data_IF_673693486164
#
_entry.id   IF_673693486164
#
_cell.length_a   1.000
_cell.length_b   1.000
_cell.length_c   1.000
_cell.angle_alpha   90.00
_cell.angle_beta   90.00
_cell.angle_gamma   90.00
#
_symmetry.space_group_name_H-M   'P 1'
#
loop_
_entity.id
_entity.type
_entity.pdbx_description
1 polymer ?
#
# COMPACT_ATOMS: atom_id res chain seq x y z
N UNK A 1 11.28 -24.13 -13.57
CA UNK A 1 10.98 -23.75 -15.12
C UNK A 1 9.33 -23.99 -15.43
N UNK A 2 8.50 -22.84 -15.57
CA UNK A 2 7.63 -22.83 -16.85
C UNK A 2 7.35 -20.87 -16.70
N UNK A 3 8.17 -20.02 -18.18
CA UNK A 3 8.01 -18.95 -18.29
C UNK A 3 6.93 -18.62 -19.30
N UNK A 4 6.18 -17.55 -19.21
CA UNK A 4 5.08 -16.75 -19.91
C UNK A 4 5.79 -15.55 -20.82
N UNK A 5 5.67 -15.53 -21.88
CA UNK A 5 5.96 -14.48 -22.48
C UNK A 5 5.31 -13.08 -22.66
N UNK A 6 6.36 -12.23 -22.84
CA UNK A 6 5.57 -11.37 -23.66
C UNK A 6 6.35 -10.46 -24.74
N UNK A 7 6.19 -10.62 -26.08
CA UNK A 7 6.39 -9.99 -26.66
C UNK A 7 6.97 -9.09 -27.16
N UNK A 8 8.42 -8.87 -27.86
CA UNK A 8 8.85 -7.92 -27.88
C UNK A 8 9.03 -7.58 -29.69
N UNK A 9 8.91 -6.94 -30.35
CA UNK A 9 8.76 -6.28 -31.85
C UNK A 9 10.63 -5.60 -32.27
N UNK A 10 10.90 -6.41 -32.80
CA UNK A 10 12.64 -6.42 -33.40
C UNK A 10 11.83 -5.69 -34.39
N UNK A 11 12.56 -4.30 -34.88
CA UNK A 11 12.99 -3.66 -36.37
C UNK A 11 14.31 -3.40 -36.50
N UNK A 12 14.90 -4.06 -37.46
CA UNK A 12 15.67 -3.33 -38.49
C UNK A 12 16.21 -4.26 -40.16
N UNK A 13 16.79 -4.06 -41.16
CA UNK A 13 16.32 -2.72 -41.67
C UNK A 13 16.83 -3.48 -43.31
N UNK A 14 16.13 -2.73 -44.50
CA UNK A 14 16.81 -3.18 -45.60
C UNK A 14 16.80 -1.48 -46.29
N UNK A 15 17.44 -1.25 -47.13
CA UNK A 15 18.36 -0.06 -47.81
C UNK A 15 17.96 -0.02 -49.41
N UNK A 16 17.95 0.47 -50.05
CA UNK A 16 17.65 0.63 -51.71
C UNK A 16 17.04 1.64 -51.86
N UNK A 17 17.34 2.60 -52.83
CA UNK A 17 17.76 3.14 -53.91
C UNK A 17 17.93 3.02 -55.02
N UNK A 18 17.31 3.13 -56.02
CA UNK A 18 17.23 4.51 -56.78
C UNK A 18 16.58 4.30 -57.99
N UNK A 19 16.52 5.75 -58.68
CA UNK A 19 16.13 6.17 -59.92
C UNK A 19 14.88 7.01 -59.93
N UNK A 20 14.86 8.43 -60.85
CA UNK A 20 14.65 9.65 -61.23
C UNK A 20 13.83 8.98 -62.95
N UNK A 21 12.53 8.95 -63.04
CA UNK A 21 11.89 9.42 -64.36
C UNK A 21 10.66 10.45 -64.03
N UNK A 22 11.10 11.48 -65.15
CA UNK A 22 10.35 12.70 -65.59
C UNK A 22 9.40 12.00 -66.36
N UNK A 23 8.27 12.76 -66.33
CA UNK A 23 7.41 13.04 -67.85
C UNK A 23 5.77 13.46 -67.30
N UNK A 24 5.91 14.71 -67.83
CA UNK A 24 4.59 15.98 -68.00
C UNK A 24 3.22 14.65 -69.10
N UNK A 25 2.20 15.47 -68.84
CA UNK A 25 0.59 16.08 -69.60
C UNK A 25 -0.13 16.53 -69.04
N UNK A 26 -0.45 17.97 -68.91
CA UNK A 26 -1.95 18.31 -69.06
C UNK A 26 -2.90 17.61 -69.32
N UNK A 27 -4.67 18.00 -68.29
CA UNK A 27 -5.50 17.63 -68.76
C UNK A 27 -6.76 18.67 -68.09
N UNK A 28 -7.18 19.64 -68.76
CA UNK A 28 -8.61 20.98 -67.91
C UNK A 28 -9.74 19.98 -67.39
N UNK A 29 -10.17 20.80 -66.54
CA UNK A 29 -11.65 20.61 -66.32
C UNK A 29 -11.80 21.80 -64.83
N UNK A 30 -12.37 22.66 -64.78
CA UNK A 30 -13.15 23.13 -63.65
C UNK A 30 -13.76 22.44 -62.81
N UNK A 31 -14.12 22.25 -61.81
CA UNK A 31 -15.14 22.39 -60.74
C UNK A 31 -14.77 23.35 -59.27
N UNK A 32 -15.20 24.36 -58.99
CA UNK A 32 -14.74 25.46 -58.14
C UNK A 32 -15.69 24.70 -56.81
N UNK A 33 -15.74 23.69 -56.21
CA UNK A 33 -16.42 23.48 -54.76
C UNK A 33 -15.86 23.82 -53.45
N UNK A 34 -16.39 24.93 -52.90
CA UNK A 34 -16.43 25.41 -51.59
C UNK A 34 -16.25 24.57 -50.59
N UNK A 35 -14.57 24.16 -50.23
CA UNK A 35 -14.19 23.58 -49.18
C UNK A 35 -14.32 24.07 -48.02
N UNK A 36 -15.34 23.82 -47.08
CA UNK A 36 -15.32 24.31 -45.69
C UNK A 36 -14.40 23.71 -44.93
N UNK A 37 -13.76 24.39 -44.07
CA UNK A 37 -12.54 24.47 -43.10
C UNK A 37 -12.98 22.50 -42.17
N UNK A 38 -13.52 21.36 -42.77
CA UNK A 38 -13.55 20.72 -42.00
C UNK A 38 -12.66 19.75 -40.73
N UNK A 39 -11.29 20.38 -40.76
CA UNK A 39 -10.15 20.30 -40.18
C UNK A 39 -9.70 20.92 -39.10
N UNK A 40 -10.39 22.08 -39.13
CA UNK A 40 -10.46 23.22 -37.76
C UNK A 40 -11.46 22.74 -36.52
N UNK A 41 -12.83 22.29 -36.98
CA UNK A 41 -13.65 21.58 -36.08
C UNK A 41 -13.70 20.54 -35.41
N UNK A 42 -12.57 19.29 -36.35
CA UNK A 42 -12.25 18.12 -35.61
C UNK A 42 -11.46 18.40 -34.70
N UNK A 43 -10.25 19.24 -34.66
CA UNK A 43 -9.31 19.86 -33.77
C UNK A 43 -9.98 20.62 -32.54
N UNK A 44 -10.97 21.49 -32.91
CA UNK A 44 -11.66 22.13 -31.62
C UNK A 44 -12.62 21.03 -30.72
N UNK A 45 -13.18 20.32 -31.85
CA UNK A 45 -13.81 18.73 -31.07
C UNK A 45 -13.24 18.03 -30.24
N UNK A 46 -12.34 18.03 -30.34
CA UNK A 46 -10.90 17.09 -29.68
C UNK A 46 -10.44 17.69 -28.80
N UNK A 47 -10.28 18.54 -28.90
CA UNK A 47 -9.56 19.91 -27.44
C UNK A 47 -10.44 20.42 -26.84
N UNK A 48 -12.02 20.41 -26.92
CA UNK A 48 -12.82 20.68 -26.29
C UNK A 48 -13.32 19.52 -25.08
N UNK A 49 -13.36 18.36 -26.03
CA UNK A 49 -13.43 17.13 -25.59
C UNK A 49 -12.47 16.43 -24.37
N UNK A 50 -10.88 16.88 -24.95
CA UNK A 50 -9.98 16.58 -24.03
C UNK A 50 -9.86 17.73 -22.24
N UNK A 51 -10.17 18.93 -22.83
CA UNK A 51 -10.29 19.70 -21.54
C UNK A 51 -11.43 19.57 -20.65
N UNK A 52 -13.06 18.70 -21.08
CA UNK A 52 -13.78 18.64 -20.94
C UNK A 52 -13.61 17.31 -19.75
N UNK A 53 -12.94 16.54 -20.66
CA UNK A 53 -12.08 15.19 -19.68
C UNK A 53 -10.99 15.53 -18.77
N UNK A 54 -10.55 16.35 -18.73
CA UNK A 54 -9.49 16.73 -17.64
C UNK A 54 -9.74 17.86 -16.10
N UNK A 55 -11.45 18.08 -16.36
CA UNK A 55 -12.03 19.12 -15.76
C UNK A 55 -12.81 17.84 -15.08
N UNK A 56 -13.11 16.79 -15.34
CA UNK A 56 -14.03 15.64 -14.95
C UNK A 56 -13.10 15.11 -13.97
N UNK A 57 -11.82 14.85 -14.41
CA UNK A 57 -10.79 14.58 -13.84
C UNK A 57 -9.71 14.87 -12.59
N UNK A 58 -9.89 16.26 -12.68
CA UNK A 58 -9.72 17.10 -11.34
C UNK A 58 -10.83 17.08 -10.36
N UNK A 59 -12.05 17.67 -10.91
CA UNK A 59 -12.83 17.36 -10.36
C UNK A 59 -13.07 16.31 -9.21
N UNK A 60 -13.40 14.87 -9.59
CA UNK A 60 -12.87 13.37 -9.66
C UNK A 60 -11.86 13.12 -8.38
N UNK A 61 -10.58 14.00 -8.42
CA UNK A 61 -9.51 13.86 -8.11
C UNK A 61 -9.75 14.62 -6.48
N UNK A 62 -10.19 15.75 -6.45
CA UNK A 62 -10.75 16.66 -5.47
C UNK A 62 -11.69 16.05 -4.84
N UNK A 63 -12.96 15.39 -4.98
CA UNK A 63 -13.91 14.74 -4.24
C UNK A 63 -12.82 13.28 -3.75
N UNK A 64 -11.64 12.60 -4.20
CA UNK A 64 -11.36 11.53 -3.79
C UNK A 64 -10.57 11.77 -2.79
N UNK A 65 -9.80 12.81 -2.81
CA UNK A 65 -8.77 13.76 -1.60
C UNK A 65 -9.88 13.82 -0.93
N UNK A 66 -10.94 14.73 -1.23
CA UNK A 66 -11.63 15.43 0.07
C UNK A 66 -12.57 14.03 1.25
N UNK A 67 -12.76 12.76 0.57
CA UNK A 67 -12.92 11.74 1.27
C UNK A 67 -12.13 10.86 1.88
N UNK A 68 -10.78 11.31 1.10
CA UNK A 68 -9.55 10.68 1.85
C UNK A 68 -8.93 11.16 3.05
N UNK A 69 -9.21 12.60 3.32
CA UNK A 69 -9.26 13.26 4.53
C UNK A 69 -10.07 13.36 5.16
N UNK A 70 -11.91 13.01 4.69
CA UNK A 70 -12.60 13.17 5.93
C UNK A 70 -12.58 11.68 7.14
N UNK A 71 -12.18 10.63 6.16
CA UNK A 71 -12.07 9.58 6.71
C UNK A 71 -10.95 9.70 7.60
N UNK A 72 -9.82 10.35 7.53
CA UNK A 72 -8.54 10.27 8.27
C UNK A 72 -8.77 11.60 9.39
N UNK A 73 -9.37 12.61 9.50
CA UNK A 73 -9.38 13.98 10.53
C UNK A 73 -10.21 12.81 11.65
N UNK A 74 -10.06 14.04 13.04
CA UNK A 74 -10.21 12.82 13.79
C UNK A 74 -9.03 13.08 15.16
N UNK A 75 -9.47 12.51 16.14
CA UNK A 75 -8.43 12.30 17.43
C UNK A 75 -8.35 10.76 17.19
N UNK A 76 -7.20 9.88 17.10
CA UNK A 76 -7.01 8.58 17.32
C UNK A 76 -6.11 8.33 18.11
N UNK A 77 -6.57 7.17 19.08
CA UNK A 77 -5.59 7.08 20.45
C UNK A 77 -5.59 5.38 19.84
N UNK A 78 -3.91 5.20 19.65
CA UNK A 78 -3.36 4.33 19.44
C UNK A 78 -1.92 3.82 20.00
N UNK A 79 -1.30 2.37 19.36
CA UNK A 79 -0.44 1.81 19.92
C UNK A 79 0.68 1.23 18.18
N UNK A 80 1.56 1.45 18.42
CA UNK A 80 3.07 1.65 17.51
C UNK A 80 3.25 0.20 17.85
N UNK A 81 3.64 -0.87 16.88
CA UNK A 81 3.90 -2.01 17.32
C UNK A 81 5.54 -2.39 16.27
N UNK A 82 6.56 -2.87 16.72
CA UNK A 82 7.35 -2.94 15.61
C UNK A 82 7.43 -4.43 15.81
N UNK A 83 7.94 -5.18 14.49
CA UNK A 83 8.39 -6.83 14.66
C UNK A 83 9.51 -6.83 14.02
N UNK A 84 9.99 -7.94 14.16
CA UNK A 84 11.66 -8.31 13.22
C UNK A 84 10.60 -9.06 11.84
N UNK A 85 11.57 -9.36 10.97
CA UNK A 85 11.06 -10.15 9.74
C UNK A 85 10.10 -11.55 10.05
N UNK A 86 10.44 -12.13 11.24
CA UNK A 86 9.67 -13.47 12.26
C UNK A 86 8.75 -13.52 12.75
N UNK A 87 8.08 -11.60 12.89
CA UNK A 87 6.53 -11.50 13.54
C UNK A 87 7.09 -11.75 15.11
N UNK A 88 8.28 -11.31 15.57
CA UNK A 88 8.55 -11.02 16.99
C UNK A 88 8.80 -9.86 17.46
N UNK A 89 7.49 -9.36 18.24
CA UNK A 89 6.82 -8.28 18.72
C UNK A 89 8.72 -7.74 19.30
N UNK A 90 9.36 -6.61 18.96
CA UNK A 90 10.29 -5.86 19.65
C UNK A 90 10.14 -4.80 20.42
N UNK A 91 8.96 -3.76 20.06
CA UNK A 91 8.63 -2.56 20.66
C UNK A 91 7.70 -2.40 20.71
N UNK A 92 6.71 -1.90 21.51
CA UNK A 92 5.23 -1.23 21.78
C UNK A 92 5.46 0.09 22.70
N UNK A 93 4.80 1.00 21.21
CA UNK A 93 5.00 2.60 21.61
C UNK A 93 3.37 3.08 22.16
N UNK A 94 2.83 3.68 22.96
CA UNK A 94 1.69 4.40 22.92
C UNK A 94 2.04 5.76 22.27
N UNK A 95 0.44 5.70 21.32
CA UNK A 95 0.41 7.18 20.25
C UNK A 95 -0.92 7.58 20.45
N UNK A 96 -0.85 8.90 20.11
CA UNK A 96 -2.14 9.78 20.12
C UNK A 96 -2.00 10.14 18.38
N UNK A 97 -2.84 10.25 17.51
CA UNK A 97 -2.42 11.11 16.39
C UNK A 97 -3.69 11.80 16.08
N UNK A 98 -3.45 13.21 15.94
CA UNK A 98 -4.86 14.41 16.11
C UNK A 98 -4.53 14.46 14.12
N UNK A 99 -5.40 14.83 13.51
CA UNK A 99 -5.72 14.99 12.04
C UNK A 99 -6.76 16.09 11.90
N UNK A 100 -6.38 16.97 11.34
CA UNK A 100 -7.30 17.94 10.78
C UNK A 100 -7.62 18.38 9.86
N UNK A 101 -8.16 19.27 8.79
CA UNK A 101 -8.00 19.43 7.64
C UNK A 101 -8.31 20.84 7.51
N UNK A 102 -7.14 21.69 6.66
CA UNK A 102 -8.01 23.13 6.18
C UNK A 102 -8.00 23.01 4.67
N UNK A 103 -7.99 24.54 4.35
CA UNK A 103 -8.24 24.78 2.71
C UNK A 103 -9.39 24.32 2.25
N UNK A 104 -9.90 24.47 0.97
CA UNK A 104 -11.32 24.37 0.26
C UNK A 104 -10.96 23.59 -1.12
N UNK A 105 -11.69 23.00 -1.51
CA UNK A 105 -11.49 22.88 -2.94
C UNK A 105 -10.06 21.79 -3.37
N UNK A 106 -9.02 22.32 -4.43
CA UNK A 106 -8.12 22.22 -4.87
C UNK A 106 -6.90 22.16 -3.77
N UNK A 107 -7.17 23.39 -3.19
CA UNK A 107 -5.85 24.10 -1.73
C UNK A 107 -6.57 23.39 -0.05
N UNK A 108 -7.75 21.93 -0.12
CA UNK A 108 -8.01 20.85 0.65
C UNK A 108 -6.58 20.19 0.86
N UNK A 109 -5.97 20.58 2.36
CA UNK A 109 -5.23 19.99 2.62
C UNK A 109 -5.61 19.08 4.04
N UNK A 110 -4.13 18.14 4.61
CA UNK A 110 -4.53 17.07 5.65
C UNK A 110 -3.63 17.83 6.35
N UNK A 111 -3.32 17.88 7.54
CA UNK A 111 -2.42 18.50 9.06
C UNK A 111 -2.63 16.86 9.96
N UNK A 112 -1.39 16.25 10.59
CA UNK A 112 -1.19 15.52 11.06
C UNK A 112 -0.47 15.53 12.45
N UNK A 113 -0.77 16.06 13.33
CA UNK A 113 0.25 15.80 14.63
C UNK A 113 0.29 14.78 15.51
N UNK A 114 1.42 13.37 15.50
CA UNK A 114 1.52 12.11 16.28
C UNK A 114 1.67 12.83 17.58
N UNK A 115 1.44 12.38 18.24
CA UNK A 115 2.15 12.50 20.27
C UNK A 115 2.54 11.05 20.45
N UNK A 116 3.64 10.89 20.66
CA UNK A 116 4.21 9.95 21.25
C UNK A 116 4.81 9.68 22.90
N UNK A 117 4.23 8.77 22.89
CA UNK A 117 4.50 8.68 24.97
C UNK A 117 6.02 8.68 25.01
N UNK A 118 6.41 9.17 25.98
CA UNK A 118 8.24 8.86 26.44
C UNK A 118 7.79 8.09 27.33
N UNK A 119 8.95 7.36 28.10
CA UNK A 119 9.31 6.56 28.76
C UNK A 119 9.59 7.44 30.19
N UNK A 120 9.43 7.05 31.50
CA UNK A 120 9.50 7.84 32.68
C UNK A 120 10.72 7.93 32.83
N UNK A 121 11.43 9.00 32.62
CA UNK A 121 12.74 9.80 32.95
C UNK A 121 13.73 8.82 34.33
N UNK A 122 14.77 8.96 34.27
CA UNK A 122 15.67 7.73 34.74
C UNK A 122 15.58 8.67 36.33
N UNK A 123 15.23 10.51 36.34
CA UNK A 123 15.15 10.97 37.14
C UNK A 123 14.12 11.35 37.50
N UNK A 124 13.19 11.45 37.68
CA UNK A 124 11.99 10.99 38.24
C UNK A 124 11.73 10.78 39.79
N UNK A 125 11.11 11.45 40.78
CA UNK A 125 11.67 11.69 42.31
C UNK A 125 10.44 10.46 42.28
N UNK A 126 10.35 9.61 43.65
CA UNK A 126 9.75 8.83 44.13
C UNK A 126 8.71 9.66 44.92
N UNK A 127 7.17 9.34 44.80
CA UNK A 127 6.18 10.23 45.06
C UNK A 127 5.07 10.53 44.85
N UNK A 128 5.10 11.13 43.29
CA UNK A 128 4.18 11.69 42.58
C UNK A 128 4.28 11.01 41.13
N UNK A 129 2.91 10.19 40.59
CA UNK A 129 2.57 9.40 39.40
C UNK A 129 2.88 10.80 38.23
N UNK A 130 3.76 11.22 37.44
CA UNK A 130 3.86 12.51 36.79
C UNK A 130 2.97 11.87 35.99
N UNK A 131 2.08 12.80 35.11
CA UNK A 131 1.83 12.91 33.74
C UNK A 131 2.51 12.14 33.15
N UNK A 132 1.96 11.38 32.12
CA UNK A 132 2.61 11.05 31.07
C UNK A 132 3.29 12.08 29.84
N UNK A 133 4.81 11.64 30.15
CA UNK A 133 5.33 13.12 28.61
C UNK A 133 4.94 12.49 27.34
N UNK A 134 4.37 13.44 26.35
CA UNK A 134 4.40 13.50 25.06
C UNK A 134 5.66 14.32 24.50
N UNK A 135 6.01 13.25 22.99
CA UNK A 135 6.72 13.87 22.25
C UNK A 135 6.17 14.08 20.82
N UNK A 136 5.91 15.79 20.52
CA UNK A 136 5.41 15.71 19.13
C UNK A 136 6.28 15.79 18.35
N UNK A 137 5.46 14.76 17.34
CA UNK A 137 6.22 14.72 15.62
C UNK A 137 4.99 15.51 14.55
N UNK A 138 5.46 16.43 14.17
CA UNK A 138 4.80 17.00 12.81
C UNK A 138 4.58 16.51 11.29
N UNK A 139 3.70 15.48 11.24
CA UNK A 139 3.90 14.39 10.09
C UNK A 139 3.43 16.04 8.81
N UNK A 140 4.19 15.48 7.52
CA UNK A 140 4.30 16.42 6.98
C UNK A 140 2.97 16.02 5.96
N UNK A 141 2.13 17.75 5.45
CA UNK A 141 1.13 18.15 5.05
C UNK A 141 0.75 17.34 3.75
N UNK A 142 -0.31 16.44 4.09
CA UNK A 142 -0.85 16.33 2.71
C UNK A 142 -2.26 16.52 1.99
N UNK A 143 -1.90 17.18 0.98
CA UNK A 143 -2.46 17.78 -0.54
C UNK A 143 -2.35 17.50 -1.66
N UNK A 144 -3.47 17.57 -2.51
CA UNK A 144 -3.50 17.10 -3.97
C UNK A 144 -1.86 17.22 -4.56
N UNK A 145 -1.08 17.79 -3.90
CA UNK A 145 0.58 17.74 -4.82
C UNK A 145 1.32 16.48 -4.33
N UNK A 146 1.34 16.69 -2.87
CA UNK A 146 1.49 15.64 -2.24
C UNK A 146 1.34 14.08 -2.04
N UNK A 147 -0.30 13.71 -2.40
CA UNK A 147 -0.82 12.58 -2.57
C UNK A 147 -0.66 12.12 -3.66
N UNK A 148 -0.47 12.90 -4.85
CA UNK A 148 -0.16 12.40 -6.62
C UNK A 148 0.99 12.35 -6.45
N UNK A 149 2.03 13.54 -6.43
CA UNK A 149 3.35 13.35 -6.38
C UNK A 149 4.54 12.11 -5.77
N UNK A 150 4.20 12.55 -4.00
CA UNK A 150 5.42 11.89 -3.50
C UNK A 150 4.66 10.48 -2.69
N UNK A 151 3.14 10.61 -2.18
CA UNK A 151 2.62 9.03 -1.34
C UNK A 151 2.33 8.07 -2.32
N UNK A 152 2.15 8.56 -3.60
CA UNK A 152 1.68 7.96 -5.03
C UNK A 152 0.37 6.76 -4.19
N UNK A 153 -0.53 7.89 -3.47
CA UNK A 153 -2.55 7.53 -3.68
C UNK A 153 -2.79 6.16 -3.91
N UNK A 154 -3.66 5.46 -3.52
CA UNK A 154 -4.49 4.59 -3.62
C UNK A 154 -5.82 4.81 -2.54
N UNK A 155 -6.82 5.21 -2.79
CA UNK A 155 -7.74 5.42 -1.89
C UNK A 155 -9.14 4.21 -2.44
N UNK A 156 -9.63 3.71 -1.91
CA UNK A 156 -10.71 2.67 -1.98
C UNK A 156 -11.57 3.83 -0.82
N UNK A 157 -13.03 4.76 -1.51
CA UNK A 157 -14.02 5.38 -0.50
C UNK A 157 -14.65 4.59 0.00
N UNK A 158 -15.20 3.48 -0.38
CA UNK A 158 -16.36 2.55 -0.24
C UNK A 158 -15.81 1.47 0.90
N UNK A 159 -14.69 1.28 0.44
CA UNK A 159 -14.44 0.47 1.40
C UNK A 159 -13.13 0.55 2.44
N UNK A 160 -13.17 1.66 2.68
CA UNK A 160 -12.92 2.46 3.62
C UNK A 160 -11.29 1.71 3.78
N UNK A 161 -10.15 1.76 2.88
CA UNK A 161 -8.70 1.13 2.86
C UNK A 161 -7.95 2.48 2.00
N UNK A 162 -6.79 2.19 2.16
CA UNK A 162 -5.71 2.90 1.47
C UNK A 162 -4.53 2.61 1.07
N UNK A 163 -3.55 2.82 0.16
CA UNK A 163 -2.05 2.28 0.93
C UNK A 163 -1.49 3.85 0.28
N UNK A 164 -0.21 4.36 0.71
CA UNK A 164 0.62 5.77 0.48
C UNK A 164 2.38 4.87 0.40
N UNK A 165 3.28 5.48 0.12
CA UNK A 165 4.40 5.31 -0.27
C UNK A 165 5.07 6.29 0.80
N UNK A 166 5.94 6.18 1.35
CA UNK A 166 6.80 7.17 1.79
C UNK A 166 8.28 7.29 1.46
N UNK A 167 8.37 8.21 1.21
CA UNK A 167 10.05 8.44 0.52
C UNK A 167 11.25 8.17 2.06
N UNK A 168 10.87 8.35 3.12
CA UNK A 168 12.14 7.82 4.05
C UNK A 168 11.15 7.08 5.17
N UNK A 169 12.21 6.40 6.21
CA UNK A 169 10.88 5.95 7.67
C UNK A 169 11.33 6.77 8.57
N UNK A 170 11.69 8.40 8.54
CA UNK A 170 12.37 9.33 9.23
C UNK A 170 11.10 9.24 10.64
N UNK A 171 10.04 9.63 9.94
CA UNK A 171 8.59 9.36 11.08
C UNK A 171 8.75 8.13 12.26
N UNK A 172 8.94 6.82 11.45
CA UNK A 172 9.12 5.86 12.03
C UNK A 172 10.39 5.65 13.06
N UNK A 173 10.73 6.00 12.75
CA UNK A 173 12.39 6.22 13.36
C UNK A 173 12.38 7.34 14.29
N UNK A 174 11.84 8.59 14.58
CA UNK A 174 11.26 9.56 15.65
C UNK A 174 10.75 8.83 16.57
N UNK A 175 9.58 8.32 16.26
CA UNK A 175 8.40 7.61 17.57
C UNK A 175 9.13 6.46 18.17
N UNK A 176 10.16 5.58 17.43
CA UNK A 176 10.65 4.51 18.01
C UNK A 176 11.48 5.24 19.03
N UNK A 177 12.54 6.04 18.83
CA UNK A 177 13.45 6.77 19.99
C UNK A 177 13.25 7.64 20.78
N UNK A 178 11.97 8.23 20.43
CA UNK A 178 11.19 9.25 21.63
C UNK A 178 10.28 8.27 22.36
N UNK A 179 9.58 7.36 21.71
CA UNK A 179 8.80 6.41 22.41
C UNK A 179 9.74 4.87 23.03
N UNK A 180 10.70 5.15 22.83
CA UNK A 180 11.78 3.73 23.83
C UNK A 180 13.04 4.23 24.58
N UNK A 181 13.68 5.23 23.69
CA UNK A 181 14.88 6.17 24.51
C UNK A 181 13.98 7.62 25.33
N UNK A 182 13.56 8.40 24.85
CA UNK A 182 13.06 9.35 25.49
C UNK A 182 13.85 10.39 25.66
N UNK A 183 13.97 10.76 26.55
CA UNK A 183 14.96 12.54 27.09
C UNK A 183 17.02 11.24 26.62
N UNK A 184 16.52 9.73 27.52
CA UNK A 184 18.04 9.10 27.07
C UNK A 184 18.54 9.11 26.08
N UNK A 185 17.78 9.43 25.26
CA UNK A 185 18.48 9.19 23.35
C UNK A 185 19.60 10.45 23.22
N UNK A 186 20.78 9.74 23.23
CA UNK A 186 21.98 10.27 22.97
C UNK A 186 22.51 10.54 21.59
N UNK A 187 21.36 10.45 20.53
CA UNK A 187 21.25 10.37 19.09
C UNK A 187 22.35 9.76 18.27
N UNK A 188 22.70 8.74 19.11
CA UNK A 188 23.56 7.74 18.24
C UNK A 188 22.67 7.12 17.15
N UNK A 189 23.80 6.89 15.77
CA UNK A 189 22.77 6.51 14.84
C UNK A 189 22.04 4.52 14.99
N UNK A 190 22.91 4.18 15.80
CA UNK A 190 22.54 2.78 16.70
C UNK A 190 22.46 2.07 18.20
N UNK A 191 21.46 3.26 18.12
CA UNK A 191 21.51 2.94 20.02
C UNK A 191 21.19 1.16 20.32
N UNK A 192 22.24 0.89 21.56
CA UNK A 192 21.79 -0.59 21.95
C UNK A 192 19.95 -1.12 22.33
N UNK A 193 19.92 -2.14 21.73
CA UNK A 193 18.79 -2.77 22.03
C UNK A 193 18.12 -2.03 21.42
N UNK A 194 17.82 -0.79 20.29
CA UNK A 194 16.67 -0.10 19.63
C UNK A 194 17.10 -0.74 18.39
N UNK A 195 16.47 -0.89 17.36
CA UNK A 195 16.38 -1.77 15.85
C UNK A 195 15.53 -0.28 14.92
N UNK A 196 16.35 0.58 14.56
CA UNK A 196 15.69 1.47 14.04
C UNK A 196 15.89 1.56 12.15
N UNK A 197 14.87 1.91 11.89
CA UNK A 197 15.06 1.63 10.58
C UNK A 197 16.09 2.27 9.58
N UNK A 198 16.80 1.63 8.41
CA UNK A 198 17.42 2.54 7.51
C UNK A 198 17.32 3.67 7.00
N UNK A 199 18.49 4.70 6.95
CA UNK A 199 18.21 5.98 6.66
C UNK A 199 17.75 6.08 5.07
N UNK A 200 18.34 5.10 4.30
CA UNK A 200 17.82 4.97 3.07
C UNK A 200 16.69 3.96 2.83
N UNK A 201 15.73 3.40 3.24
CA UNK A 201 15.59 2.51 2.38
C UNK A 201 15.02 2.10 1.38
N UNK A 202 14.96 1.25 0.74
CA UNK A 202 14.29 1.33 -0.90
C UNK A 202 12.65 1.21 -0.87
N UNK A 203 12.19 0.92 -0.02
CA UNK A 203 10.69 0.65 -0.31
C UNK A 203 10.37 1.17 1.18
N UNK A 204 8.90 2.11 1.63
CA UNK A 204 8.57 2.12 2.36
C UNK A 204 6.79 2.43 2.16
N UNK A 205 6.15 1.37 2.81
CA UNK A 205 4.75 1.36 2.13
C UNK A 205 4.20 0.84 3.34
N UNK A 206 3.30 2.46 3.32
CA UNK A 206 1.61 1.88 4.29
C UNK A 206 0.41 1.23 3.44
N UNK A 207 -0.11 -0.08 4.36
CA UNK A 207 -1.37 -0.16 3.91
C UNK A 207 -2.39 -0.15 5.24
N UNK A 208 -3.49 0.48 4.89
CA UNK A 208 -4.09 1.18 5.92
C UNK A 208 -5.46 0.22 5.59
N UNK A 209 -6.44 -0.39 6.59
CA UNK A 209 -7.72 -0.97 6.48
C UNK A 209 -8.10 -0.68 7.99
N UNK A 210 -9.51 -0.59 7.77
CA UNK A 210 -10.18 0.28 8.57
C UNK A 210 -11.29 -0.74 8.98
N UNK A 211 -11.81 -1.15 9.91
CA UNK A 211 -12.43 -2.25 10.82
C UNK A 211 -13.94 -2.16 10.16
N UNK A 212 -14.49 -3.03 9.50
CA UNK A 212 -16.14 -2.73 9.04
C UNK A 212 -17.28 -2.94 10.59
N UNK A 213 -17.03 -3.02 11.31
CA UNK A 213 -17.68 -3.07 12.66
C UNK A 213 -17.51 -2.04 13.60
N UNK A 214 -16.12 -1.67 13.69
CA UNK A 214 -15.79 -0.60 14.75
C UNK A 214 -14.92 0.70 14.34
N UNK A 215 -14.84 1.98 14.54
CA UNK A 215 -14.35 2.76 14.34
C UNK A 215 -12.89 3.28 14.47
N UNK A 216 -12.24 1.84 14.21
CA UNK A 216 -10.72 1.79 14.30
C UNK A 216 -10.45 0.99 12.98
N UNK A 217 -8.68 1.23 12.90
CA UNK A 217 -8.29 1.28 11.72
C UNK A 217 -6.53 0.31 12.13
N UNK A 218 -6.00 -0.40 11.14
CA UNK A 218 -4.89 -0.73 11.22
C UNK A 218 -3.90 0.03 10.16
N UNK A 219 -2.65 0.41 10.61
CA UNK A 219 -1.61 1.21 9.46
C UNK A 219 -0.75 -0.01 9.55
N UNK A 220 -0.72 -0.36 8.40
CA UNK A 220 0.79 -1.54 8.38
C UNK A 220 1.61 -0.90 7.41
N UNK A 221 3.24 -0.87 7.87
CA UNK A 221 4.02 -0.54 7.32
C UNK A 221 4.91 -1.60 6.85
N UNK A 222 5.63 -1.93 5.64
CA UNK A 222 6.64 -2.24 4.89
C UNK A 222 7.87 -1.86 4.83
N UNK A 223 9.09 -1.87 5.42
CA UNK A 223 10.57 -1.19 5.60
C UNK A 223 11.18 -2.28 4.79
N UNK A 224 11.53 -1.68 3.73
CA UNK A 224 13.08 -2.58 3.10
C UNK A 224 14.12 -2.01 3.37
N UNK A 225 15.01 -2.68 3.57
CA UNK A 225 16.63 -1.84 3.63
C UNK A 225 16.72 -1.26 2.39
N UNK A 226 18.27 -0.92 1.90
CA UNK A 226 18.44 -0.19 1.11
C UNK A 226 18.97 -1.23 -0.04
N UNK A 227 19.05 -2.76 -0.08
CA UNK A 227 19.04 -4.03 -0.59
C UNK A 227 17.77 -4.65 -1.34
N UNK A 228 16.90 -4.05 -0.40
CA UNK A 228 15.60 -4.47 -0.83
C UNK A 228 14.97 -5.85 -0.09
N UNK A 229 15.71 -6.33 1.18
CA UNK A 229 15.18 -7.61 2.03
C UNK A 229 14.33 -6.51 2.93
N UNK A 230 13.18 -6.96 3.61
CA UNK A 230 12.86 -6.98 4.57
C UNK A 230 13.29 -6.54 6.19
N UNK A 231 13.57 -5.00 6.32
CA UNK A 231 14.30 -4.83 7.88
C UNK A 231 13.49 -4.75 8.63
N UNK A 232 12.23 -4.16 8.85
CA UNK A 232 11.12 -4.68 9.32
C UNK A 232 9.74 -4.87 9.17
N UNK A 233 8.70 -4.52 10.14
CA UNK A 233 7.11 -4.61 9.92
C UNK A 233 6.46 -3.51 11.35
N UNK A 234 5.98 -2.31 10.86
CA UNK A 234 5.39 -1.91 12.09
C UNK A 234 3.86 -1.96 11.56
N UNK A 235 3.03 -1.63 12.60
CA UNK A 235 1.38 -1.84 12.43
C UNK A 235 1.03 -0.32 13.64
N UNK A 236 0.46 0.52 13.14
CA UNK A 236 -0.45 1.11 13.91
C UNK A 236 -1.55 0.49 14.20
N UNK A 237 -2.54 0.30 15.53
CA UNK A 237 -3.57 0.02 16.05
C UNK A 237 -4.13 1.18 16.22
N UNK A 238 -5.26 1.42 15.58
CA UNK A 238 -5.68 3.13 15.88
C UNK A 238 -7.45 3.13 16.10
N UNK A 239 -7.69 3.60 17.41
CA UNK A 239 -9.41 3.85 17.49
C UNK A 239 -9.23 5.09 17.38
N UNK A 240 -10.87 5.65 16.83
CA UNK A 240 -11.13 7.15 17.09
C UNK A 240 -11.90 7.32 18.02
N UNK A 241 -11.47 8.77 18.78
CA UNK A 241 -12.32 9.18 20.03
C UNK A 241 -11.91 9.84 21.09
N UNK A 242 -12.95 9.69 22.16
CA UNK A 242 -12.40 10.48 23.57
C UNK A 242 -11.58 9.98 24.48
N UNK A 243 -12.37 8.11 24.41
CA UNK A 243 -11.84 7.75 25.63
C UNK A 243 -10.60 6.74 25.59
N UNK A 244 -10.42 6.54 26.80
CA UNK A 244 -9.00 6.10 27.09
C UNK A 244 -9.49 4.16 26.93
N UNK A 245 -9.25 4.27 25.86
CA UNK A 245 -9.88 2.30 25.26
C UNK A 245 -8.54 1.78 25.49
N UNK A 246 -8.61 1.17 26.61
CA UNK A 246 -7.52 -0.54 26.56
C UNK A 246 -7.65 -1.10 24.68
N UNK A 247 -6.84 -0.69 24.29
CA UNK A 247 -6.44 -1.29 22.73
C UNK A 247 -6.61 -2.54 22.75
N UNK A 248 -7.09 -3.36 22.01
CA UNK A 248 -6.99 -4.54 22.03
C UNK A 248 -5.38 -5.32 21.78
N UNK A 249 -5.05 -5.72 23.15
CA UNK A 249 -3.91 -5.66 23.51
C UNK A 249 -3.22 -7.15 22.13
N UNK A 250 -2.68 -6.78 21.16
CA UNK A 250 -1.59 -7.25 21.02
C UNK A 250 -0.45 -7.73 21.15
N UNK A 251 -0.69 -7.47 22.61
CA UNK A 251 0.74 -8.58 23.24
C UNK A 251 -0.31 -10.16 23.53
N UNK A 252 1.15 -10.58 22.92
CA UNK A 252 1.43 -12.36 22.97
C UNK A 252 -0.08 -12.77 24.26
N UNK A 253 -1.12 -13.20 23.51
CA UNK A 253 -2.15 -13.76 24.14
C UNK A 253 -0.94 -15.61 24.45
N UNK A 254 -0.33 -15.63 25.73
CA UNK A 254 0.11 -17.14 25.83
C UNK A 254 -0.24 -17.97 25.51
N UNK A 255 -1.52 -18.27 24.40
CA UNK A 255 -1.77 -19.26 23.33
C UNK A 255 -0.62 -19.28 22.50
N UNK A 256 0.36 -20.35 22.31
CA UNK A 256 1.40 -20.97 21.84
C UNK A 256 0.47 -21.25 20.42
N UNK A 257 -1.04 -20.49 20.06
CA UNK A 257 -1.68 -21.17 19.12
C UNK A 257 -1.14 -20.67 17.86
N UNK A 258 -0.47 -21.88 16.81
CA UNK A 258 -0.51 -21.23 15.48
C UNK A 258 -0.89 -20.24 14.72
N UNK A 259 -0.83 -19.18 14.32
CA UNK A 259 -0.96 -17.79 14.07
C UNK A 259 -1.66 -18.09 12.46
N UNK A 260 -1.01 -19.33 12.12
CA UNK A 260 -1.68 -19.81 10.84
C UNK A 260 -2.96 -19.83 10.65
N UNK A 261 -3.47 -21.15 11.74
CA UNK A 261 -4.58 -21.68 11.89
C UNK A 261 -5.39 -20.61 11.25
N UNK A 262 -6.05 -19.80 11.75
CA UNK A 262 -6.88 -19.04 11.88
C UNK A 262 -7.09 -18.63 10.26
N UNK A 263 -6.15 -18.59 9.83
CA UNK A 263 -5.89 -18.16 8.00
C UNK A 263 -6.34 -18.85 7.12
N UNK A 264 -6.07 -21.04 7.70
CA UNK A 264 -6.28 -22.04 7.02
C UNK A 264 -7.78 -22.43 6.73
N UNK A 265 -7.98 -22.94 5.16
CA UNK A 265 -9.07 -23.37 4.79
C UNK A 265 -9.88 -22.07 3.67
N UNK A 266 -10.90 -22.25 3.14
CA UNK A 266 -11.20 -21.99 2.51
C UNK A 266 -11.67 -20.19 2.25
N UNK A 267 -11.38 -19.24 1.70
CA UNK A 267 -11.87 -18.48 1.59
C UNK A 267 -12.55 -17.87 0.17
N UNK A 268 -13.99 -17.15 -0.07
CA UNK A 268 -14.54 -16.52 -0.65
C UNK A 268 -14.54 -14.90 -0.68
N UNK A 269 -14.07 -14.35 -1.90
CA UNK A 269 -14.51 -12.97 -1.40
C UNK A 269 -14.42 -12.25 -3.04
N UNK A 270 -14.55 -10.68 -2.85
CA UNK A 270 -14.53 -9.79 -4.17
C UNK A 270 -13.36 -9.33 -3.88
N UNK A 271 -12.53 -8.50 -5.07
CA UNK A 271 -11.73 -7.75 -5.09
C UNK A 271 -11.79 -6.62 -5.96
N UNK A 272 -11.05 -5.79 -5.71
CA UNK A 272 -11.31 -4.07 -6.58
C UNK A 272 -10.27 -3.82 -6.62
N UNK A 273 -9.45 -3.49 -8.05
CA UNK A 273 -8.58 -2.67 -8.32
C UNK A 273 -8.28 -1.82 -8.68
N UNK A 274 -7.65 -1.09 -7.99
CA UNK A 274 -7.61 0.58 -8.77
C UNK A 274 -6.36 0.51 -9.17
N UNK A 275 -6.23 1.53 -10.27
CA UNK A 275 -4.42 2.78 -10.47
C UNK A 275 -3.90 3.27 -9.20
N UNK A 276 -2.55 3.22 -9.30
CA UNK A 276 -2.33 4.29 -8.93
C UNK A 276 -2.45 5.71 -9.03
N UNK A 277 -2.35 6.51 -8.25
CA UNK A 277 -3.07 7.89 -8.21
C UNK A 277 -4.09 8.72 -7.63
N UNK A 278 -4.08 9.64 -7.70
CA UNK A 278 -5.40 10.33 -6.82
C UNK A 278 -6.90 10.17 -7.59
N UNK A 279 -6.69 10.12 -8.86
CA UNK A 279 -7.90 10.08 -9.59
C UNK A 279 -8.29 8.17 -9.32
N UNK A 280 -7.17 7.26 -9.50
CA UNK A 280 -7.91 6.24 -8.57
C UNK A 280 -8.95 4.97 -9.44
N UNK A 281 -8.89 5.42 -10.61
CA UNK A 281 -9.23 4.39 -11.94
C UNK A 281 -9.72 3.14 -11.56
N UNK A 282 -10.91 2.41 -11.07
CA UNK A 282 -10.97 1.17 -10.91
C UNK A 282 -10.73 0.48 -12.41
N UNK A 283 -9.64 -0.43 -12.74
CA UNK A 283 -8.96 -1.19 -13.46
C UNK A 283 -9.68 -2.52 -13.60
N UNK A 284 -10.29 -3.32 -12.76
CA UNK A 284 -10.72 -4.51 -12.66
C UNK A 284 -11.30 -5.50 -11.25
N UNK A 285 -12.69 -4.98 -11.24
CA UNK A 285 -13.36 -6.06 -9.92
C UNK A 285 -13.24 -7.64 -10.52
N UNK A 286 -12.89 -8.55 -9.17
CA UNK A 286 -13.27 -9.86 -9.51
C UNK A 286 -13.86 -10.34 -8.46
N UNK A 287 -13.98 -11.76 -8.25
CA UNK A 287 -14.92 -12.64 -7.56
C UNK A 287 -13.66 -13.45 -7.21
N UNK A 288 -12.91 -13.70 -6.10
CA UNK A 288 -11.84 -14.45 -5.09
C UNK A 288 -12.37 -15.42 -4.89
N UNK A 289 -11.18 -16.51 -4.71
CA UNK A 289 -11.80 -17.83 -3.89
C UNK A 289 -9.73 -18.15 -3.70
N UNK A 290 -9.72 -18.21 -2.18
CA UNK A 290 -8.71 -18.29 -1.86
C UNK A 290 -8.51 -19.64 -0.72
N UNK A 291 -7.73 -20.61 -1.10
CA UNK A 291 -7.71 -21.99 -0.27
C UNK A 291 -5.81 -21.64 0.33
N UNK A 292 -5.80 -22.07 1.61
CA UNK A 292 -4.41 -21.84 2.32
C UNK A 292 -4.72 -23.48 2.72
N UNK A 293 -4.04 -24.13 3.07
CA UNK A 293 -4.09 -25.85 3.46
C UNK A 293 -2.35 -26.00 3.80
N UNK A 294 -2.40 -27.13 5.14
CA UNK A 294 -0.88 -27.77 5.03
C UNK A 294 -1.22 -29.44 5.00
N UNK A 295 -0.47 -29.47 3.94
CA UNK A 295 -0.47 -30.97 3.86
C UNK A 295 0.27 -31.30 4.52
N UNK A 296 0.12 -33.15 4.19
CA UNK A 296 0.73 -34.10 4.84
C UNK A 296 2.24 -34.19 5.42
N UNK A 297 2.76 -33.78 5.00
CA UNK A 297 3.99 -33.08 4.87
C UNK A 297 4.62 -32.07 5.73
N UNK A 298 3.62 -31.21 5.93
CA UNK A 298 3.81 -29.81 6.60
C UNK A 298 4.48 -29.03 5.78
N UNK A 299 3.97 -28.80 4.38
CA UNK A 299 4.07 -28.11 3.54
C UNK A 299 2.88 -27.13 3.09
N UNK A 300 3.12 -25.61 3.25
CA UNK A 300 1.52 -24.99 2.77
C UNK A 300 1.58 -24.70 1.58
N UNK A 301 0.67 -25.07 1.31
CA UNK A 301 -0.14 -24.47 -0.34
C UNK A 301 -0.97 -23.79 -0.28
N UNK A 302 -1.35 -22.48 -1.11
CA UNK A 302 -1.78 -21.85 -1.53
C UNK A 302 -2.32 -21.43 -2.92
N UNK A 303 -3.66 -21.65 -2.63
CA UNK A 303 -4.44 -21.42 -4.46
C UNK A 303 -5.08 -20.13 -3.91
N UNK A 304 -5.11 -19.06 -5.10
CA UNK A 304 -5.66 -18.21 -4.92
C UNK A 304 -6.20 -18.28 -6.78
N UNK A 305 -7.40 -18.15 -6.89
CA UNK A 305 -8.34 -18.22 -8.08
C UNK A 305 -8.90 -16.71 -7.99
N UNK A 306 -8.87 -16.12 -9.24
CA UNK A 306 -9.70 -14.88 -9.21
C UNK A 306 -10.58 -14.63 -10.91
N UNK A 307 -11.93 -14.51 -10.68
CA UNK A 307 -12.52 -14.49 -11.81
C UNK A 307 -12.79 -12.97 -12.39
N UNK A 308 -12.95 -12.18 -13.30
CA UNK A 308 -13.50 -10.91 -13.27
C UNK A 308 -14.64 -11.12 -13.45
N UNK A 309 -15.58 -9.85 -13.08
CA UNK A 309 -17.07 -9.99 -12.84
C UNK A 309 -17.70 -10.01 -14.05
N UNK A 310 -16.90 -10.01 -15.57
CA UNK A 310 -17.75 -10.31 -16.76
C UNK A 310 -17.79 -12.15 -16.58
N UNK A 311 -16.72 -12.66 -16.06
CA UNK A 311 -16.40 -13.88 -16.03
C UNK A 311 -15.74 -14.33 -17.31
N UNK A 312 -15.36 -13.44 -18.27
CA UNK A 312 -14.56 -13.69 -19.45
C UNK A 312 -12.71 -13.87 -18.89
N UNK A 313 -12.71 -13.89 -17.95
CA UNK A 313 -10.51 -14.16 -17.24
C UNK A 313 -10.99 -14.94 -15.93
N UNK A 314 -10.57 -16.10 -16.12
CA UNK A 314 -10.20 -16.64 -14.74
C UNK A 314 -8.69 -16.40 -14.94
N UNK A 315 -8.18 -16.86 -13.81
CA UNK A 315 -6.66 -16.50 -13.47
C UNK A 315 -6.78 -17.62 -12.48
N UNK A 316 -5.53 -18.43 -12.19
CA UNK A 316 -5.10 -19.44 -10.86
C UNK A 316 -3.93 -19.38 -11.10
N UNK A 317 -3.43 -19.15 -9.32
CA UNK A 317 -2.06 -19.30 -9.04
C UNK A 317 -2.04 -20.29 -7.79
N UNK A 318 -1.07 -21.02 -8.30
CA UNK A 318 -0.63 -22.42 -7.21
C UNK A 318 0.70 -21.76 -6.49
N UNK A 319 0.67 -21.51 -5.12
CA UNK A 319 1.68 -21.40 -4.32
C UNK A 319 2.10 -22.78 -3.73
N UNK A 320 3.49 -23.48 -3.52
CA UNK A 320 3.99 -24.22 -2.17
C UNK A 320 5.06 -23.95 -1.45
N UNK A 321 5.02 -23.67 -0.15
CA UNK A 321 5.82 -22.97 0.41
C UNK A 321 6.19 -24.36 2.41
N UNK A 322 6.77 -23.49 2.69
CA UNK A 322 7.26 -24.16 4.22
C UNK A 322 7.26 -22.87 5.22
N UNK A 323 6.53 -23.56 6.47
CA UNK A 323 6.52 -22.46 7.66
C UNK A 323 7.78 -22.95 8.55
N UNK A 324 8.35 -21.99 8.92
CA UNK A 324 9.07 -22.10 10.29
C UNK A 324 8.71 -21.13 11.26
N UNK A 325 8.28 -21.03 12.37
CA UNK A 325 7.83 -20.39 13.18
C UNK A 325 6.55 -19.69 12.84
N UNK A 326 6.52 -17.83 12.53
CA UNK A 326 5.50 -17.83 12.24
C UNK A 326 6.24 -16.72 10.80
N UNK A 327 7.30 -17.31 9.91
CA UNK A 327 7.19 -17.39 9.01
C UNK A 327 7.23 -18.31 7.59
N UNK A 328 5.95 -17.95 6.64
CA UNK A 328 5.60 -18.68 5.93
C UNK A 328 6.61 -18.26 4.56
N UNK A 329 7.52 -19.26 4.01
CA UNK A 329 8.31 -19.10 2.69
C UNK A 329 7.58 -19.87 1.28
N UNK A 330 7.02 -19.03 0.44
CA UNK A 330 6.97 -20.23 -0.83
C UNK A 330 8.31 -20.18 -1.97
N UNK A 331 8.41 -21.17 -2.60
CA UNK A 331 9.16 -21.20 -3.91
C UNK A 331 9.62 -20.45 -4.63
N UNK A 332 8.55 -19.27 -4.77
CA UNK A 332 8.52 -18.07 -5.90
C UNK A 332 9.67 -16.91 -5.02
N UNK A 333 9.89 -17.27 -4.08
CA UNK A 333 10.70 -15.97 -3.32
C UNK A 333 9.63 -15.11 -2.56
N UNK A 334 8.22 -15.47 -2.61
CA UNK A 334 7.31 -14.42 -1.68
C UNK A 334 7.38 -14.95 -0.08
N UNK A 335 7.03 -14.41 0.58
CA UNK A 335 7.15 -14.85 1.82
C UNK A 335 5.56 -13.77 2.89
N UNK A 336 5.20 -14.42 4.08
CA UNK A 336 4.26 -13.80 4.78
C UNK A 336 4.65 -14.16 6.11
N UNK A 337 4.88 -13.15 6.96
CA UNK A 337 4.73 -12.93 8.38
C UNK A 337 3.77 -12.80 9.22
N UNK A 338 3.36 -14.27 9.66
CA UNK A 338 1.85 -14.43 10.74
C UNK A 338 2.60 -13.27 11.87
N UNK A 339 1.66 -12.21 12.42
CA UNK A 339 1.41 -11.66 13.30
C UNK A 339 0.20 -11.47 14.09
N UNK A 340 0.12 -11.22 15.82
CA UNK A 340 -0.37 -11.33 16.46
C UNK A 340 -1.99 -10.65 15.83
N UNK A 341 -3.03 -11.02 16.41
CA UNK A 341 -4.40 -10.10 16.43
C UNK A 341 -5.12 -10.38 15.15
N UNK A 342 -4.28 -11.52 14.13
CA UNK A 342 -5.52 -11.91 12.99
C UNK A 342 -4.87 -11.39 11.75
N UNK A 343 -3.33 -10.79 11.99
CA UNK A 343 -3.00 -10.24 10.56
C UNK A 343 -1.83 -10.56 10.42
N UNK A 344 -1.87 -10.40 9.09
CA UNK A 344 -0.10 -11.35 8.18
C UNK A 344 0.31 -9.77 7.26
N UNK A 345 1.60 -9.62 7.36
CA UNK A 345 1.98 -8.94 6.33
C UNK A 345 2.82 -9.75 4.93
N UNK A 346 2.91 -9.74 3.92
CA UNK A 346 3.57 -10.42 2.71
C UNK A 346 4.25 -9.48 2.16
N UNK A 347 5.59 -9.96 1.07
CA UNK A 347 6.54 -9.39 0.85
C UNK A 347 7.62 -10.50 0.11
N UNK A 348 8.10 -9.93 -1.46
CA UNK A 348 9.42 -10.82 -1.55
C UNK A 348 10.30 -10.69 -0.61
N UNK A 349 11.14 -12.10 -0.81
CA UNK A 349 12.22 -12.03 -0.27
C UNK A 349 13.40 -11.28 -0.30
N UNK A 350 13.36 -10.54 -1.85
CA UNK A 350 14.36 -9.80 -2.00
C UNK A 350 14.03 -9.19 -3.03
N UNK A 351 13.32 -7.96 -3.16
CA UNK A 351 12.90 -7.27 -4.07
C UNK A 351 14.00 -6.59 -5.29
N UNK A 352 15.47 -6.30 -4.80
CA UNK A 352 16.04 -6.42 -5.93
C UNK A 352 16.12 -7.13 -6.73
N UNK A 353 15.98 -8.32 -6.32
CA UNK A 353 16.19 -9.87 -7.35
C UNK A 353 15.48 -9.23 -8.13
N UNK A 354 13.97 -8.99 -7.56
CA UNK A 354 12.63 -9.04 -8.88
C UNK A 354 13.11 -7.85 -9.60
N UNK A 355 13.63 -6.93 -9.30
CA UNK A 355 14.06 -5.73 -9.96
C UNK A 355 14.92 -5.98 -11.14
N UNK A 356 16.51 -6.39 -10.77
CA UNK A 356 17.01 -6.94 -11.57
C UNK A 356 16.76 -8.00 -12.69
N UNK A 357 15.32 -9.08 -12.37
CA UNK A 357 14.76 -9.67 -13.08
C UNK A 357 13.68 -9.11 -14.50
N UNK A 358 13.51 -7.80 -13.76
CA UNK A 358 12.82 -7.44 -14.76
C UNK A 358 11.34 -7.70 -14.04
N UNK A 359 10.93 -8.15 -12.85
CA UNK A 359 9.63 -8.69 -12.70
C UNK A 359 9.09 -7.87 -11.53
N UNK A 360 7.64 -7.41 -12.13
CA UNK A 360 6.64 -6.85 -11.25
C UNK A 360 6.80 -7.91 -9.86
N UNK A 361 6.27 -7.13 -8.78
CA UNK A 361 6.17 -7.50 -6.92
C UNK A 361 4.56 -7.02 -6.70
N UNK A 362 4.25 -7.28 -5.55
CA UNK A 362 3.81 -6.98 -4.51
C UNK A 362 3.89 -6.76 -3.20
N UNK A 363 3.06 -5.95 -2.11
CA UNK A 363 3.48 -6.25 -0.70
C UNK A 363 1.73 -6.23 -0.74
N UNK A 364 1.72 -7.40 0.50
CA UNK A 364 0.65 -7.52 1.03
C UNK A 364 0.37 -6.98 2.60
N UNK A 365 -0.71 -6.52 3.06
CA UNK A 365 -1.36 -6.47 4.45
C UNK A 365 -2.62 -7.34 4.30
N UNK A 366 -2.71 -8.44 5.39
CA UNK A 366 -4.52 -8.92 5.34
C UNK A 366 -4.55 -8.80 7.10
N UNK A 367 -6.10 -8.15 7.52
CA UNK A 367 -6.35 -8.18 8.93
C UNK A 367 -7.68 -9.12 9.26
N UNK A 368 -8.05 -10.50 9.47
CA UNK A 368 -8.69 -11.12 10.14
C UNK A 368 -9.23 -10.53 11.08
N UNK A 369 -10.88 -9.27 11.16
CA UNK A 369 -11.32 -8.30 12.47
C UNK A 369 -12.02 -9.18 12.83
N UNK A 370 -12.96 -10.66 12.44
CA UNK A 370 -13.57 -11.56 13.03
C UNK A 370 -13.62 -12.76 12.43
N UNK A 371 -13.53 -13.77 13.60
CA UNK A 371 -13.85 -15.06 13.00
C UNK A 371 -14.43 -15.47 11.47
N UNK A 372 -13.74 -16.00 10.32
CA UNK A 372 -14.55 -16.14 9.20
C UNK A 372 -14.50 -14.54 8.09
N UNK A 373 -14.43 -13.98 8.76
CA UNK A 373 -13.85 -12.22 8.01
C UNK A 373 -12.87 -11.75 7.79
N UNK A 374 -12.32 -11.83 6.49
CA UNK A 374 -11.00 -10.95 6.40
C UNK A 374 -10.91 -9.56 5.80
N UNK A 375 -10.28 -8.92 6.00
CA UNK A 375 -9.78 -7.88 5.08
C UNK A 375 -8.28 -8.18 4.02
N UNK A 376 -8.13 -7.89 2.78
CA UNK A 376 -6.55 -7.93 2.56
C UNK A 376 -6.56 -6.53 1.42
N UNK A 377 -5.32 -5.57 1.55
CA UNK A 377 -4.90 -5.19 0.43
C UNK A 377 -3.60 -5.06 -0.01
N UNK A 378 -3.48 -5.66 -1.11
CA UNK A 378 -2.53 -5.66 -2.22
C UNK A 378 -2.01 -4.20 -2.82
N UNK A 379 -0.73 -3.95 -2.09
CA UNK A 379 0.05 -2.78 -3.10
C UNK A 379 0.92 -3.37 -4.73
N UNK A 380 0.44 -3.10 -5.23
CA UNK A 380 1.51 -4.05 -6.62
C UNK A 380 2.49 -2.86 -7.11
N UNK A 381 3.89 -3.25 -7.60
CA UNK A 381 4.58 -2.63 -8.04
C UNK A 381 4.98 -3.44 -9.46
N UNK A 382 5.54 -2.38 -10.45
CA UNK A 382 6.21 -2.76 -11.62
C UNK A 382 7.78 -3.00 -11.21
N UNK A 383 8.72 -3.86 -12.97
CA UNK A 383 9.86 -3.88 -12.19
C UNK A 383 11.19 -2.83 -12.28
N UNK A 384 10.71 -1.76 -12.05
CA UNK A 384 11.55 -0.76 -11.38
C UNK A 384 10.61 -0.05 -10.02
N UNK A 385 10.04 -0.82 -9.50
CA UNK A 385 9.75 -0.82 -8.07
C UNK A 385 8.67 0.70 -8.06
N UNK A 386 8.09 0.81 -9.18
CA UNK A 386 6.84 2.03 -8.91
C UNK A 386 5.56 1.73 -8.30
N UNK A 387 4.88 1.50 -7.97
CA UNK A 387 3.83 1.46 -7.39
C UNK A 387 3.05 1.59 -8.83
N UNK A 388 2.01 0.60 -9.20
CA UNK A 388 1.31 0.96 -10.40
C UNK A 388 -0.22 0.64 -10.29
N UNK A 389 -0.48 -0.10 -8.97
CA UNK A 389 -1.82 -0.53 -8.13
C UNK A 389 -2.02 -0.68 -7.07
N UNK A 390 -3.57 -0.66 -6.55
CA UNK A 390 -3.61 -1.12 -5.56
C UNK A 390 -4.90 -2.24 -5.49
N UNK A 391 -5.10 -3.83 -4.76
CA UNK A 391 -6.05 -4.03 -5.09
C UNK A 391 -6.61 -4.46 -3.39
N UNK A 392 -8.14 -4.06 -3.32
CA UNK A 392 -8.48 -4.54 -1.85
C UNK A 392 -9.15 -5.70 -2.09
N UNK A 393 -9.32 -6.43 -1.26
CA UNK A 393 -9.81 -7.71 -1.16
C UNK A 393 -10.74 -8.11 0.03
N UNK A 394 -12.12 -8.25 0.05
CA UNK A 394 -12.92 -8.57 1.01
C UNK A 394 -13.31 -10.00 0.74
N UNK A 395 -13.33 -10.76 2.13
CA UNK A 395 -13.65 -12.55 2.06
C UNK A 395 -14.33 -13.07 3.42
N UNK A 396 -14.99 -13.98 2.90
CA UNK A 396 -15.70 -14.73 4.15
C UNK A 396 -14.64 -16.27 3.75
N UNK A 397 -14.73 -17.12 4.89
CA UNK A 397 -14.77 -18.08 5.42
C UNK A 397 -15.90 -18.81 5.05
N UNK A 398 -15.84 -19.96 4.30
CA UNK A 398 -16.73 -21.27 4.03
C UNK A 398 -16.59 -22.19 5.08
#
# INVERSE_FOLDING_TARGET
>A
MAAISSISRTKTPIRGFPVYVSKSRSGNGHASFFRRPQIQAAKFSAAVSREQQNRREESMSVDTLQRFLDLNVGRWNGSLFQFDYKGNLLQKVTTKLVASSYGEDELISLIQTLYIRQPPASTSISGVDPEPEWAEYKIKETNMFTVDKYLQIEFFPKERAFTLRYQTAGMLDYVLRQGVLGEDDTGEESPKNLKLPSRQPSVVCENCLYSQDKDMRARAFHIMDPKGVLEMLLIFIEEKGHGVTLLPSLENSKDSTNRLVPFLGRWKGHSIRKRSGVYGATIAEAYTVALLEIDEKGQVIQDITSTTSDGDITTNVRWRGCIYENLVTFDGGFQITLLPGGMYMGCPCDVAKNVAESKSFHLEFCWLESPGKRQRLVRTYDAEGLAVSSTYIFETKI
#
